data_IF_311246208741
#
_entry.id   IF_311246208741
#
_cell.length_a   1.000
_cell.length_b   1.000
_cell.length_c   1.000
_cell.angle_alpha   90.00
_cell.angle_beta   90.00
_cell.angle_gamma   90.00
#
_symmetry.space_group_name_H-M   'P 1'
#
loop_
_entity.id
_entity.type
_entity.pdbx_description
1 polymer ?
#
# COMPACT_ATOMS: atom_id res chain seq x y z
N UNK A 1 4.06 16.20 -19.73
CA UNK A 1 2.72 14.83 -19.37
C UNK A 1 1.94 15.12 -18.22
N UNK A 2 0.70 15.64 -18.53
CA UNK A 2 -0.58 15.28 -17.14
C UNK A 2 -0.63 13.88 -16.32
N UNK A 3 -0.22 13.25 -15.38
CA UNK A 3 -0.36 12.45 -15.01
C UNK A 3 -1.92 11.65 -15.34
N UNK A 4 -1.90 10.32 -16.17
CA UNK A 4 -3.04 9.48 -15.99
C UNK A 4 -3.60 9.46 -14.48
N UNK A 5 -5.04 10.06 -14.53
CA UNK A 5 -5.93 9.90 -13.66
C UNK A 5 -6.81 8.47 -13.60
N UNK A 6 -6.41 7.82 -12.40
CA UNK A 6 -7.25 6.59 -12.33
C UNK A 6 -8.20 6.89 -11.32
N UNK A 7 -8.55 8.13 -10.75
CA UNK A 7 -9.67 8.16 -9.52
C UNK A 7 -10.59 7.46 -10.02
N UNK A 8 -11.08 7.37 -10.73
CA UNK A 8 -12.30 7.03 -11.57
C UNK A 8 -12.39 5.12 -11.55
N UNK A 9 -11.30 4.61 -11.16
CA UNK A 9 -11.04 3.14 -11.15
C UNK A 9 -11.11 2.98 -9.45
N UNK A 10 -10.25 3.53 -9.10
CA UNK A 10 -9.94 3.02 -7.38
C UNK A 10 -10.62 3.76 -6.53
N UNK A 11 -11.12 4.92 -6.74
CA UNK A 11 -12.00 5.59 -5.64
C UNK A 11 -13.01 5.26 -5.20
N UNK A 12 -13.31 3.48 -5.39
CA UNK A 12 -14.49 2.87 -5.54
C UNK A 12 -13.80 2.25 -3.86
N UNK A 13 -12.60 1.86 -4.34
CA UNK A 13 -11.79 1.31 -2.92
C UNK A 13 -11.99 1.99 -1.81
N UNK A 14 -11.78 2.99 -1.89
CA UNK A 14 -11.36 4.04 -0.70
C UNK A 14 -12.79 3.88 0.25
N UNK A 15 -11.97 3.68 1.59
CA UNK A 15 -12.47 3.59 2.95
C UNK A 15 -12.51 1.86 3.35
N UNK A 16 -12.54 1.21 2.46
CA UNK A 16 -12.76 -0.49 2.25
C UNK A 16 -11.35 -0.24 3.70
N UNK A 17 -11.65 -1.08 4.53
CA UNK A 17 -11.02 -2.07 5.02
C UNK A 17 -9.81 -2.97 4.86
N UNK A 18 -8.82 -3.14 4.89
CA UNK A 18 -7.85 -3.84 5.04
C UNK A 18 -6.86 -4.25 6.31
N UNK A 19 -7.71 -5.77 6.57
CA UNK A 19 -6.86 -6.20 7.52
C UNK A 19 -4.90 -6.17 7.87
N UNK A 20 -4.13 -5.58 8.37
CA UNK A 20 -3.16 -5.15 8.70
C UNK A 20 -2.86 -6.43 10.10
N UNK A 21 -0.90 -7.24 10.00
CA UNK A 21 -0.36 -6.90 11.13
C UNK A 21 0.07 -6.30 11.03
N UNK A 22 0.77 -5.66 13.14
CA UNK A 22 1.88 -5.10 13.70
C UNK A 22 2.74 -5.88 14.27
N UNK A 23 4.08 -6.23 13.63
CA UNK A 23 4.55 -6.89 14.49
C UNK A 23 6.07 -6.17 15.03
N UNK A 24 6.16 -6.01 15.88
CA UNK A 24 7.51 -5.64 16.44
C UNK A 24 8.88 -6.39 16.31
N UNK A 25 9.52 -5.17 15.51
CA UNK A 25 11.24 -6.19 15.14
C UNK A 25 12.43 -5.52 15.35
N UNK A 26 13.27 -6.19 16.03
CA UNK A 26 14.43 -5.51 16.56
C UNK A 26 15.72 -5.81 15.26
N UNK A 27 16.40 -4.52 14.99
CA UNK A 27 17.46 -4.86 14.27
C UNK A 27 18.44 -4.36 14.99
N UNK A 28 19.58 -5.33 15.27
CA UNK A 28 20.73 -5.71 15.32
C UNK A 28 21.82 -5.00 14.43
N UNK A 29 22.27 -4.27 14.82
CA UNK A 29 23.11 -3.44 13.94
C UNK A 29 24.62 -2.98 14.52
N UNK A 30 25.94 -4.31 13.88
CA UNK A 30 26.89 -4.12 14.73
C UNK A 30 27.54 -2.34 15.00
N UNK A 31 26.87 -1.65 14.31
CA UNK A 31 27.58 0.11 13.95
C UNK A 31 26.67 0.55 14.73
N UNK A 32 25.83 0.61 14.35
CA UNK A 32 24.78 0.98 15.36
C UNK A 32 23.78 0.88 16.37
N UNK A 33 23.97 -0.33 17.08
CA UNK A 33 23.30 -0.82 18.31
C UNK A 33 22.15 -1.80 17.70
N UNK A 34 21.37 -1.90 18.66
CA UNK A 34 19.83 -2.50 18.70
C UNK A 34 18.95 -1.33 18.11
N UNK A 35 17.69 -1.39 17.26
CA UNK A 35 16.74 -0.64 16.86
C UNK A 35 15.56 -1.42 16.63
N UNK A 36 14.50 -1.22 17.35
CA UNK A 36 13.19 -1.67 17.73
C UNK A 36 12.27 -0.97 16.58
N UNK A 37 11.58 -1.07 15.80
CA UNK A 37 10.58 -0.72 14.82
C UNK A 37 9.77 -1.42 15.00
N UNK A 38 8.07 -1.25 14.10
CA UNK A 38 6.98 -1.76 14.35
C UNK A 38 7.12 -1.61 12.57
N UNK A 39 7.21 -3.45 12.08
CA UNK A 39 6.70 -3.65 10.64
C UNK A 39 5.11 -3.46 10.76
N UNK A 40 4.61 -3.49 9.46
CA UNK A 40 3.30 -3.36 9.38
C UNK A 40 3.28 -4.42 7.76
N UNK A 41 2.56 -5.48 7.86
CA UNK A 41 2.19 -6.15 6.60
C UNK A 41 0.76 -6.53 6.49
N UNK A 42 0.14 -6.87 5.70
CA UNK A 42 -1.00 -7.86 5.30
C UNK A 42 -1.17 -8.68 6.23
N UNK A 43 -2.62 -9.01 6.68
CA UNK A 43 -2.87 -10.02 7.83
C UNK A 43 -3.02 -11.10 6.72
N UNK A 44 -3.66 -11.40 5.64
CA UNK A 44 -3.92 -12.24 4.76
C UNK A 44 -3.42 -11.64 3.14
N UNK A 45 -2.02 -12.06 3.06
CA UNK A 45 -1.63 -12.45 1.27
C UNK A 45 -2.46 -11.90 0.23
N UNK A 46 -4.32 -12.86 0.14
CA UNK A 46 -4.61 -12.67 -0.59
C UNK A 46 -6.02 -12.61 0.10
N UNK A 47 -6.10 -11.20 0.99
CA UNK A 47 -7.37 -10.00 1.44
C UNK A 47 -7.86 -10.01 -0.14
N UNK A 48 -9.22 -10.02 0.20
CA UNK A 48 -10.34 -9.96 -1.38
C UNK A 48 -10.14 -8.63 -2.21
N UNK A 49 -10.03 -7.30 -0.84
CA UNK A 49 -9.83 -6.16 -1.38
C UNK A 49 -8.84 -5.84 -1.79
N UNK A 50 -7.50 -6.59 -1.76
CA UNK A 50 -6.60 -6.55 -2.49
C UNK A 50 -6.45 -6.86 -3.67
N UNK A 51 -7.09 -8.22 -3.72
CA UNK A 51 -7.23 -9.02 -4.88
C UNK A 51 -8.24 -8.12 -5.63
N UNK A 52 -9.19 -7.75 -5.60
CA UNK A 52 -9.73 -6.74 -6.38
C UNK A 52 -9.17 -5.51 -6.75
N UNK A 53 -8.40 -5.10 -5.99
CA UNK A 53 -7.11 -3.93 -6.38
C UNK A 53 -6.80 -4.14 -7.93
N UNK A 54 -6.21 -5.92 -7.29
CA UNK A 54 -5.28 -6.38 -8.31
C UNK A 54 -5.32 -6.66 -9.47
N UNK A 55 -6.75 -7.14 -9.58
CA UNK A 55 -7.79 -7.36 -10.94
C UNK A 55 -8.35 -5.53 -11.57
N UNK A 56 -8.91 -4.86 -10.45
CA UNK A 56 -9.02 -3.54 -11.33
C UNK A 56 -7.86 -3.32 -12.03
N UNK A 57 -6.47 -2.97 -11.64
CA UNK A 57 -5.50 -2.31 -11.96
C UNK A 57 -4.94 -3.44 -13.67
N UNK A 58 -5.26 -4.68 -13.33
CA UNK A 58 -4.55 -5.48 -14.55
C UNK A 58 -5.95 -5.34 -15.66
N UNK A 59 -7.21 -5.29 -15.33
CA UNK A 59 -7.90 -5.36 -16.54
C UNK A 59 -7.90 -3.96 -17.48
N UNK A 60 -6.97 -2.59 -16.37
CA UNK A 60 -7.09 -1.19 -16.83
C UNK A 60 -5.13 -1.42 -17.76
N UNK A 61 -4.90 -2.57 -17.81
CA UNK A 61 -3.40 -2.66 -18.41
C UNK A 61 -2.15 -1.84 -17.14
N UNK A 62 -2.41 -1.69 -15.78
CA UNK A 62 -1.67 -1.54 -14.70
C UNK A 62 -1.70 -2.50 -14.07
N UNK A 63 -0.25 -2.01 -13.26
CA UNK A 63 0.18 -3.11 -12.22
C UNK A 63 0.15 -2.42 -11.24
N UNK A 64 -0.74 -3.03 -9.67
CA UNK A 64 -0.82 -2.17 -8.45
C UNK A 64 0.31 -2.60 -7.98
N UNK A 65 0.90 -1.33 -7.04
CA UNK A 65 1.61 -1.13 -5.75
C UNK A 65 1.02 -0.65 -4.66
N UNK A 66 1.10 -1.31 -3.26
CA UNK A 66 0.76 -0.93 -2.20
C UNK A 66 1.64 -0.36 -1.23
N UNK A 67 1.35 1.16 -0.65
CA UNK A 67 2.04 1.48 0.15
C UNK A 67 1.35 1.71 1.49
N UNK A 68 2.39 1.45 2.15
CA UNK A 68 1.81 1.71 3.65
C UNK A 68 2.62 2.10 5.21
N UNK A 69 2.39 2.50 6.12
CA UNK A 69 3.36 2.82 7.21
C UNK A 69 4.61 2.04 7.30
N UNK A 70 5.79 2.23 7.33
CA UNK A 70 6.80 1.75 7.19
C UNK A 70 7.12 0.88 6.17
N UNK A 71 6.46 0.61 5.35
CA UNK A 71 7.00 0.14 3.89
C UNK A 71 8.00 0.99 2.81
N UNK A 72 9.15 0.15 2.48
CA UNK A 72 9.79 0.82 2.14
C UNK A 72 9.64 0.20 0.31
N UNK A 73 10.36 1.33 -0.56
CA UNK A 73 10.33 0.89 -1.67
C UNK A 73 10.97 2.18 -2.24
N UNK A 74 11.21 1.69 -3.65
CA UNK A 74 12.04 2.76 -4.80
C UNK A 74 11.21 3.36 -5.06
N UNK A 75 11.69 5.01 -5.54
CA UNK A 75 10.70 5.95 -5.66
C UNK A 75 10.91 6.01 -7.70
N UNK A 76 11.40 4.49 -8.12
CA UNK A 76 11.08 4.53 -9.90
C UNK A 76 9.63 5.22 -10.43
N UNK A 77 9.71 6.09 -11.54
CA UNK A 77 8.63 6.59 -12.27
C UNK A 77 7.94 5.19 -13.20
N UNK A 78 7.05 4.78 -12.71
CA UNK A 78 6.25 3.92 -14.10
C UNK A 78 5.05 4.45 -14.28
N UNK A 79 4.77 4.47 -15.68
CA UNK A 79 3.52 4.60 -16.35
C UNK A 79 2.69 3.79 -16.47
N UNK A 80 3.48 2.53 -15.95
CA UNK A 80 2.67 1.15 -16.08
C UNK A 80 2.06 0.51 -14.23
N UNK A 81 2.33 1.71 -13.70
CA UNK A 81 1.90 1.01 -11.83
C UNK A 81 1.22 2.26 -11.74
N UNK A 82 0.07 1.75 -10.92
CA UNK A 82 -0.45 2.71 -9.76
C UNK A 82 -0.04 2.00 -8.37
N UNK A 83 0.00 3.46 -7.88
CA UNK A 83 0.44 3.29 -6.23
C UNK A 83 -0.83 3.72 -5.82
N UNK A 84 -1.08 2.74 -4.30
CA UNK A 84 -2.40 2.84 -4.01
C UNK A 84 -2.24 2.95 -2.23
N UNK A 85 -2.70 3.85 -1.16
CA UNK A 85 -2.32 3.47 -0.35
C UNK A 85 -3.41 3.30 0.81
N UNK A 86 -2.74 2.08 1.43
CA UNK A 86 -3.48 2.07 2.84
C UNK A 86 -3.19 2.80 4.10
N UNK A 87 -3.91 3.53 4.93
CA UNK A 87 -3.74 4.45 5.84
C UNK A 87 -4.54 3.96 7.30
N UNK A 88 -3.59 3.81 8.57
CA UNK A 88 -4.33 3.63 9.27
C UNK A 88 -5.22 5.05 9.61
N UNK A 89 -6.57 4.56 10.23
CA UNK A 89 -7.26 5.39 10.62
C UNK A 89 -6.93 5.56 11.94
N UNK A 90 -8.00 6.92 12.94
CA UNK A 90 -7.99 6.96 14.22
C UNK A 90 -8.52 6.05 15.33
N UNK A 91 -9.12 5.12 14.35
CA UNK A 91 -9.99 3.77 15.41
C UNK A 91 -8.85 2.94 15.19
N UNK A 92 -7.95 3.03 14.56
CA UNK A 92 -6.74 1.83 14.92
C UNK A 92 -6.81 0.47 13.51
N UNK A 93 -7.68 1.22 12.81
CA UNK A 93 -8.40 0.35 11.49
C UNK A 93 -7.39 1.04 10.26
N UNK A 94 -7.31 -0.54 9.01
CA UNK A 94 -5.96 0.02 8.02
C UNK A 94 -6.98 0.31 6.83
N UNK A 95 -7.28 1.12 6.36
CA UNK A 95 -7.99 1.82 4.94
C UNK A 95 -7.31 1.78 3.90
N UNK A 96 -7.91 1.33 3.09
CA UNK A 96 -7.51 2.27 1.37
C UNK A 96 -7.93 3.73 1.40
N UNK A 97 -6.42 4.29 1.20
CA UNK A 97 -7.05 5.90 1.02
C UNK A 97 -7.26 6.10 -0.12
N UNK A 98 -7.49 7.47 -0.47
CA UNK A 98 -8.10 7.94 -1.61
C UNK A 98 -6.82 8.26 -2.73
N UNK A 99 -5.99 8.65 -1.68
CA UNK A 99 -4.65 9.09 -2.56
C UNK A 99 -3.99 7.18 -3.71
N UNK A 100 -4.30 7.60 -4.72
CA UNK A 100 -3.96 6.76 -6.11
C UNK A 100 -3.22 7.67 -7.08
N UNK A 101 -2.18 7.37 -7.29
CA UNK A 101 -0.98 7.76 -8.44
C UNK A 101 -0.42 7.35 -9.18
N UNK A 102 -0.26 7.91 -10.29
CA UNK A 102 0.76 7.13 -11.12
C UNK A 102 2.31 7.41 -10.72
N UNK A 103 3.04 5.88 -10.58
CA UNK A 103 4.03 6.07 -10.45
C UNK A 103 4.84 4.35 -10.34
#
# INVERSE_FOLDING_TARGET
>A
MKPRDVSHIFNKFAGREVPMVEEKKVHHSPYSGDHEYTQVKLADPNDPTVQEMRDAARKNGLKLRLWWPGIAGTMDFRTDRVNAHIEKGADGKYRVSKRFNIG
#
